data_IF_027424372445
#
_entry.id   IF_027424372445
#
_cell.length_a   1.000
_cell.length_b   1.000
_cell.length_c   1.000
_cell.angle_alpha   90.00
_cell.angle_beta   90.00
_cell.angle_gamma   90.00
#
_symmetry.space_group_name_H-M   'P 1'
#
loop_
_entity.id
_entity.type
_entity.pdbx_description
1 polymer ?
#
# COMPACT_ATOMS: atom_id res chain seq x y z
N UNK A 1 8.50 -4.06 2.69
CA UNK A 1 7.94 -4.07 4.01
C UNK A 1 7.50 -4.79 4.60
N UNK A 2 6.61 -5.65 4.16
CA UNK A 2 5.61 -6.62 4.34
C UNK A 2 6.33 -7.93 5.29
N UNK A 3 7.18 -8.25 4.30
CA UNK A 3 8.39 -9.23 5.33
C UNK A 3 9.13 -8.63 6.37
N UNK A 4 9.76 -7.74 7.03
CA UNK A 4 10.15 -6.72 7.51
C UNK A 4 11.45 -6.50 7.28
N UNK A 5 11.97 -6.62 6.09
CA UNK A 5 13.15 -6.88 5.16
C UNK A 5 13.82 -5.58 4.88
N UNK A 6 14.63 -4.96 5.30
CA UNK A 6 15.66 -3.89 4.74
C UNK A 6 15.65 -4.00 3.73
N UNK A 7 15.51 -2.70 2.97
CA UNK A 7 15.73 -2.48 1.12
C UNK A 7 16.99 -2.85 0.91
N UNK A 8 17.44 -3.51 0.36
CA UNK A 8 18.87 -3.68 -0.65
C UNK A 8 19.16 -3.30 -1.94
N UNK A 9 18.42 -3.63 -3.09
CA UNK A 9 18.85 -3.00 -4.32
C UNK A 9 17.41 -3.38 -5.34
N UNK A 10 17.00 -2.77 -6.38
CA UNK A 10 16.12 -3.10 -7.50
C UNK A 10 17.06 -3.61 -8.64
N UNK A 11 16.30 -4.11 -9.66
CA UNK A 11 16.41 -4.22 -11.12
C UNK A 11 15.30 -3.61 -12.01
N UNK A 12 15.33 -3.02 -13.15
CA UNK A 12 14.15 -2.62 -14.26
C UNK A 12 14.35 -2.85 -15.67
N UNK A 13 13.31 -3.69 -15.91
CA UNK A 13 13.05 -4.00 -17.24
C UNK A 13 12.16 -2.84 -17.49
N UNK A 14 11.89 -2.38 -18.77
CA UNK A 14 11.54 -1.24 -19.42
C UNK A 14 11.39 -1.08 -20.78
N UNK A 15 10.29 -1.79 -21.22
CA UNK A 15 9.84 -2.14 -22.45
C UNK A 15 9.07 -0.72 -23.36
N UNK A 16 9.35 -0.03 -24.03
CA UNK A 16 8.95 1.33 -24.82
C UNK A 16 8.26 0.39 -26.43
N UNK A 17 7.68 1.58 -26.75
CA UNK A 17 7.33 1.41 -28.45
C UNK A 17 8.07 2.24 -28.70
N UNK A 18 8.66 3.22 -28.39
CA UNK A 18 9.59 3.85 -28.87
C UNK A 18 10.44 5.00 -27.88
N UNK A 19 11.44 5.26 -28.12
CA UNK A 19 12.82 6.08 -27.38
C UNK A 19 11.90 7.80 -26.85
N UNK A 20 11.16 7.90 -26.39
CA UNK A 20 10.74 9.20 -26.05
C UNK A 20 11.54 9.85 -24.24
N UNK A 21 12.06 10.37 -25.01
CA UNK A 21 13.13 11.07 -24.17
C UNK A 21 12.46 12.19 -22.70
N UNK A 22 11.54 12.66 -23.59
CA UNK A 22 10.80 13.38 -22.07
C UNK A 22 9.99 12.22 -21.04
N UNK A 23 9.68 11.07 -21.75
CA UNK A 23 8.75 9.90 -20.77
C UNK A 23 10.25 9.69 -20.00
N UNK A 24 10.99 9.52 -20.79
CA UNK A 24 12.03 8.72 -20.05
C UNK A 24 13.03 9.59 -18.99
N UNK A 25 12.94 11.24 -19.00
CA UNK A 25 13.09 11.92 -17.89
C UNK A 25 12.45 12.10 -16.80
N UNK A 26 11.19 12.01 -16.88
CA UNK A 26 10.23 12.19 -16.08
C UNK A 26 9.36 10.84 -15.27
N UNK A 27 9.46 10.20 -15.93
CA UNK A 27 10.15 8.56 -15.13
C UNK A 27 10.86 8.47 -14.26
N UNK A 28 12.55 8.71 -14.59
CA UNK A 28 13.45 8.58 -14.08
C UNK A 28 13.53 9.71 -13.09
N UNK A 29 13.06 10.57 -13.10
CA UNK A 29 12.88 11.82 -12.17
C UNK A 29 11.81 10.89 -10.92
N UNK A 30 10.86 10.70 -11.07
CA UNK A 30 10.00 10.03 -10.52
C UNK A 30 10.51 8.68 -9.29
N UNK A 31 10.75 7.79 -11.01
CA UNK A 31 11.68 6.38 -10.04
C UNK A 31 12.77 6.76 -8.92
N UNK A 32 13.46 7.70 -9.05
CA UNK A 32 14.63 7.82 -8.32
C UNK A 32 14.29 8.66 -7.10
N UNK A 33 13.22 9.78 -7.18
CA UNK A 33 12.47 10.63 -6.24
C UNK A 33 12.57 9.57 -5.21
N UNK A 34 11.64 8.14 -5.55
CA UNK A 34 11.00 7.51 -4.24
C UNK A 34 12.37 6.61 -4.17
N UNK A 35 13.29 6.11 -4.82
CA UNK A 35 13.92 4.98 -4.72
C UNK A 35 15.17 5.75 -3.24
N UNK A 36 15.53 7.17 -4.05
CA UNK A 36 16.52 7.91 -2.73
C UNK A 36 15.45 8.07 -1.33
N UNK A 37 14.80 8.13 -1.18
CA UNK A 37 13.93 8.33 0.13
C UNK A 37 13.99 6.87 0.69
N UNK A 38 14.23 5.58 0.53
CA UNK A 38 14.11 4.76 1.10
C UNK A 38 15.61 3.76 0.94
N UNK A 39 16.73 5.02 0.17
CA UNK A 39 18.12 4.28 -0.23
C UNK A 39 18.12 3.01 -0.84
N UNK A 40 17.86 2.55 -1.77
CA UNK A 40 17.60 1.59 -2.58
C UNK A 40 18.05 1.87 -3.83
N UNK A 41 19.40 1.59 -4.35
CA UNK A 41 19.92 1.68 -5.50
C UNK A 41 19.39 0.55 -6.82
N UNK A 42 19.04 1.60 -8.34
CA UNK A 42 19.32 0.79 -8.84
C UNK A 42 20.44 0.12 -9.22
N UNK A 43 20.58 -1.40 -9.32
CA UNK A 43 21.69 -2.41 -9.81
C UNK A 43 21.85 -2.84 -11.49
N UNK A 44 20.51 -2.65 -11.93
CA UNK A 44 20.85 -3.40 -13.20
C UNK A 44 19.40 -3.28 -13.93
N UNK A 45 19.28 -3.78 -15.45
CA UNK A 45 17.94 -4.30 -16.06
C UNK A 45 18.73 -4.63 -17.37
N UNK A 46 16.96 -4.22 -17.95
CA UNK A 46 17.37 -4.15 -19.38
C UNK A 46 16.13 -3.05 -19.75
N UNK A 47 16.76 -2.49 -21.24
CA UNK A 47 15.57 -2.04 -22.09
C UNK A 47 15.51 -2.29 -23.37
N UNK A 48 14.52 -2.57 -23.72
CA UNK A 48 13.67 -2.92 -25.14
C UNK A 48 12.59 -2.32 -25.84
N UNK A 49 12.25 -2.36 -27.10
CA UNK A 49 10.91 -2.19 -27.76
C UNK A 49 10.34 -3.04 -27.87
N UNK A 50 8.92 -2.53 -27.42
CA UNK A 50 7.90 -3.21 -27.46
C UNK A 50 6.58 -2.69 -27.20
N UNK A 51 5.42 -2.50 -26.72
CA UNK A 51 4.28 -2.48 -25.73
C UNK A 51 5.08 -1.94 -24.63
N UNK A 52 4.46 -1.09 -24.41
CA UNK A 52 4.97 -0.80 -22.95
C UNK A 52 4.50 -1.21 -21.50
N UNK A 53 5.91 -2.05 -20.99
CA UNK A 53 5.69 -2.37 -20.16
C UNK A 53 6.62 -2.00 -19.31
N UNK A 54 6.91 -2.05 -17.64
CA UNK A 54 7.49 -1.77 -16.68
C UNK A 54 7.83 -2.57 -15.38
N UNK A 55 8.46 -3.14 -15.16
CA UNK A 55 8.45 -4.18 -14.04
C UNK A 55 9.31 -3.85 -13.24
N UNK A 56 9.61 -3.74 -12.16
CA UNK A 56 10.16 -3.51 -11.58
C UNK A 56 10.63 -4.40 -9.93
N UNK A 57 11.64 -4.83 -9.93
CA UNK A 57 12.35 -6.44 -8.85
C UNK A 57 12.72 -5.38 -8.12
N UNK A 58 12.51 -5.75 -6.80
CA UNK A 58 13.21 -5.10 -5.30
C UNK A 58 13.12 -6.27 -4.65
N UNK A 59 14.44 -6.26 -4.16
CA UNK A 59 15.39 -7.22 -3.17
C UNK A 59 15.82 -6.45 -1.54
N UNK A 60 15.52 -7.24 -0.61
CA UNK A 60 15.39 -6.82 0.26
C UNK A 60 16.34 -7.95 1.27
N UNK A 61 16.70 -7.35 2.18
CA UNK A 61 17.52 -8.77 3.40
C UNK A 61 16.96 -8.14 4.81
N UNK A 62 16.67 -9.64 5.42
CA UNK A 62 16.15 -10.27 6.47
C UNK A 62 16.86 -10.95 7.06
N UNK A 63 17.24 -10.92 8.42
CA UNK A 63 18.09 -11.99 9.49
C UNK A 63 17.39 -13.01 9.47
N UNK A 64 18.24 -14.39 9.07
CA UNK A 64 17.65 -15.44 8.85
C UNK A 64 16.59 -15.84 10.23
N UNK A 65 15.51 -16.43 9.70
CA UNK A 65 14.27 -16.89 10.66
C UNK A 65 13.62 -15.47 11.18
N UNK A 66 13.85 -14.55 10.89
CA UNK A 66 13.13 -13.48 11.40
C UNK A 66 12.35 -12.54 10.40
N UNK A 67 12.14 -13.34 9.72
CA UNK A 67 10.85 -12.53 8.11
C UNK A 67 9.64 -12.63 8.79
N UNK A 68 8.59 -12.08 9.04
CA UNK A 68 7.25 -11.63 9.34
C UNK A 68 6.48 -12.61 7.94
N UNK A 69 6.12 -13.05 8.45
CA UNK A 69 5.11 -14.53 7.94
C UNK A 69 3.50 -14.34 8.44
N UNK A 70 2.64 -14.38 7.24
CA UNK A 70 1.23 -14.92 7.03
C UNK A 70 0.53 -15.98 8.06
N UNK A 71 1.58 -17.13 7.96
CA UNK A 71 1.14 -18.44 8.60
C UNK A 71 1.53 -18.38 10.61
N UNK A 72 2.12 -16.94 11.22
CA UNK A 72 2.31 -16.62 12.61
C UNK A 72 1.10 -16.13 13.65
N UNK A 73 -0.02 -15.87 12.83
CA UNK A 73 -1.02 -15.20 13.73
C UNK A 73 -1.21 -16.47 14.58
N UNK A 74 -1.63 -16.10 16.32
CA UNK A 74 -1.76 -16.69 17.26
C UNK A 74 -3.24 -16.43 17.63
N UNK A 75 -3.88 -17.22 18.02
CA UNK A 75 -5.42 -17.09 19.58
C UNK A 75 -4.97 -15.94 20.18
N UNK A 76 -5.84 -15.27 20.67
CA UNK A 76 -5.42 -13.86 21.51
C UNK A 76 -4.21 -13.40 21.21
N UNK A 77 -3.98 -12.88 19.84
CA UNK A 77 -3.22 -11.99 19.19
C UNK A 77 -4.58 -10.82 19.01
N UNK A 78 -3.65 -9.79 19.31
CA UNK A 78 -4.37 -8.42 18.64
C UNK A 78 -3.92 -7.80 17.37
N UNK A 79 -4.88 -7.65 16.90
CA UNK A 79 -5.01 -6.94 15.34
C UNK A 79 -4.38 -5.45 15.23
N UNK A 80 -3.15 -5.60 14.39
CA UNK A 80 -3.07 -3.90 14.27
C UNK A 80 -3.01 -3.61 12.95
N UNK A 81 -2.83 -2.30 12.22
CA UNK A 81 -2.53 -1.46 10.87
C UNK A 81 -1.84 -0.61 10.98
N UNK A 82 -1.32 -0.74 10.54
CA UNK A 82 -0.44 1.32 10.08
C UNK A 82 -1.21 2.32 9.46
N UNK A 83 -0.83 3.15 9.95
CA UNK A 83 -1.93 4.40 9.30
C UNK A 83 -3.30 4.19 9.13
N UNK A 84 -4.12 4.70 8.23
CA UNK A 84 -5.31 4.70 7.58
C UNK A 84 -5.81 3.92 6.72
N UNK A 85 -7.08 3.56 6.40
CA UNK A 85 -7.60 2.72 5.61
C UNK A 85 -9.18 3.74 4.94
N UNK A 86 -9.14 2.86 3.50
CA UNK A 86 -9.71 3.58 2.57
C UNK A 86 -9.82 4.49 1.88
N UNK A 87 -9.07 5.37 1.76
CA UNK A 87 -8.55 6.46 0.81
C UNK A 87 -8.46 6.14 -0.43
N UNK A 88 -8.09 5.10 -0.79
CA UNK A 88 -7.58 4.64 -2.17
C UNK A 88 -8.98 4.03 -2.61
N UNK A 89 -9.69 3.62 -1.90
CA UNK A 89 -10.98 3.15 -1.91
C UNK A 89 -12.21 3.84 -2.38
N UNK A 90 -12.20 5.43 -1.63
CA UNK A 90 -13.22 6.57 -2.19
C UNK A 90 -12.52 7.11 -3.11
N UNK A 91 -11.15 7.39 -3.91
CA UNK A 91 -10.84 7.55 -5.18
C UNK A 91 -11.32 7.26 -6.19
N UNK A 92 -11.55 5.25 -6.26
CA UNK A 92 -12.14 4.23 -6.53
C UNK A 92 -13.54 4.58 -6.81
N UNK A 93 -14.03 5.30 -5.74
CA UNK A 93 -15.47 5.05 -5.96
C UNK A 93 -15.83 6.49 -6.51
N UNK A 94 -14.91 7.55 -6.31
CA UNK A 94 -15.60 8.74 -6.86
C UNK A 94 -15.07 8.41 -8.53
N UNK A 95 -13.93 8.46 -8.91
CA UNK A 95 -14.07 8.11 -10.44
C UNK A 95 -14.81 7.24 -11.33
N UNK A 96 -15.59 6.28 -10.25
CA UNK A 96 -16.84 5.76 -11.58
C UNK A 96 -18.28 6.10 -11.19
N UNK A 97 -17.92 7.13 -10.22
CA UNK A 97 -19.37 8.04 -9.75
C UNK A 97 -19.99 7.39 -9.12
N UNK A 98 -19.66 6.13 -8.01
CA UNK A 98 -20.58 5.57 -7.46
C UNK A 98 -21.13 6.55 -6.02
N UNK A 99 -19.94 7.66 -5.87
CA UNK A 99 -20.10 8.34 -4.95
C UNK A 99 -20.17 9.84 -5.70
N UNK A 100 -20.71 10.99 -5.54
CA UNK A 100 -20.64 11.88 -5.75
C UNK A 100 -20.31 12.81 -4.78
N UNK A 101 -19.12 13.97 -4.21
CA UNK A 101 -19.38 15.10 -3.43
C UNK A 101 -18.97 16.48 -4.24
N UNK A 102 -19.34 17.43 -4.24
CA UNK A 102 -19.09 18.57 -4.61
C UNK A 102 -18.47 19.46 -4.05
N UNK A 103 -17.51 18.98 -2.94
CA UNK A 103 -16.46 19.98 -2.23
C UNK A 103 -15.10 19.84 -2.28
N UNK A 104 -14.62 20.76 -2.51
CA UNK A 104 -13.17 21.22 -3.17
C UNK A 104 -12.45 21.19 -2.06
N UNK A 105 -11.37 20.74 -2.20
CA UNK A 105 -9.81 20.99 -1.14
C UNK A 105 -8.68 21.17 -1.98
N UNK A 106 -7.66 22.16 -1.75
CA UNK A 106 -6.79 23.19 -2.40
C UNK A 106 -6.79 23.17 -3.76
N UNK A 107 -8.42 23.66 -3.94
CA UNK A 107 -8.50 23.97 -5.23
C UNK A 107 -8.47 22.69 -6.52
N UNK A 108 -9.07 21.37 -5.72
CA UNK A 108 -9.25 19.98 -6.30
C UNK A 108 -10.20 19.95 -6.35
N UNK A 109 -11.11 18.92 -7.36
CA UNK A 109 -12.18 18.22 -6.82
C UNK A 109 -12.05 16.65 -5.87
N UNK A 110 -12.91 16.41 -5.27
CA UNK A 110 -12.81 15.28 -4.48
C UNK A 110 -12.07 14.29 -4.98
N UNK A 111 -12.27 13.55 -6.55
CA UNK A 111 -11.47 12.80 -7.37
C UNK A 111 -10.10 12.87 -7.21
N UNK A 112 -10.05 14.45 -7.62
CA UNK A 112 -8.24 14.48 -8.15
C UNK A 112 -7.58 14.47 -6.91
N UNK A 113 -8.37 14.94 -5.96
CA UNK A 113 -7.35 15.07 -4.52
C UNK A 113 -7.10 13.55 -3.83
N UNK A 114 -8.22 12.99 -3.67
CA UNK A 114 -7.82 12.18 -3.23
C UNK A 114 -7.10 10.69 -3.91
N UNK A 115 -7.50 11.06 -5.23
CA UNK A 115 -6.82 10.17 -6.38
C UNK A 115 -5.23 10.43 -6.19
N UNK A 116 -4.93 12.18 -6.12
CA UNK A 116 -3.20 12.32 -5.61
C UNK A 116 -2.74 11.87 -4.95
N UNK A 117 -3.64 11.84 -3.67
CA UNK A 117 -2.92 11.85 -2.45
C UNK A 117 -2.65 10.48 -1.63
N UNK A 118 -3.80 9.06 -2.68
CA UNK A 118 -3.64 7.66 -3.09
C UNK A 118 -2.19 7.13 -3.81
N UNK A 119 -2.02 8.11 -4.31
CA UNK A 119 -0.63 7.70 -5.85
C UNK A 119 0.26 7.29 -4.89
N UNK A 120 0.40 8.12 -3.67
CA UNK A 120 1.21 8.24 -2.48
C UNK A 120 1.63 6.90 -1.62
N UNK A 121 2.28 5.94 -2.12
CA UNK A 121 2.44 4.94 -1.17
C UNK A 121 3.20 5.25 0.10
N UNK A 122 2.69 4.56 1.32
CA UNK A 122 3.61 5.07 2.38
C UNK A 122 4.72 4.56 2.86
N UNK A 123 5.82 4.90 3.04
CA UNK A 123 6.88 4.08 3.37
C UNK A 123 6.91 3.63 4.80
N UNK A 124 7.05 2.15 4.69
CA UNK A 124 6.81 1.46 5.84
C UNK A 124 7.94 0.27 6.34
N UNK A 125 8.69 0.75 5.06
CA UNK A 125 10.42 -0.16 5.53
C UNK A 125 10.73 0.18 7.00
N UNK A 126 10.91 0.94 7.08
CA UNK A 126 12.05 1.30 8.33
C UNK A 126 11.00 0.89 9.70
N UNK A 127 9.63 1.01 9.88
CA UNK A 127 8.98 0.35 11.12
C UNK A 127 8.54 -1.10 10.72
N UNK A 128 9.17 -1.91 9.54
CA UNK A 128 8.64 -2.87 9.58
C UNK A 128 9.89 -3.54 9.63
N UNK A 129 11.25 -3.50 9.88
CA UNK A 129 12.05 -3.37 10.33
C UNK A 129 12.62 -3.48 11.60
N UNK A 130 11.64 -2.98 12.24
CA UNK A 130 11.56 -2.84 13.71
C UNK A 130 10.86 -3.56 14.17
N UNK A 131 9.63 -3.95 13.26
CA UNK A 131 8.59 -4.68 13.84
C UNK A 131 9.10 -6.19 14.22
N UNK A 132 10.13 -6.78 13.49
CA UNK A 132 10.21 -7.95 13.46
C UNK A 132 11.49 -8.32 14.81
N UNK A 133 10.92 -8.04 15.65
CA UNK A 133 12.01 -7.80 16.94
C UNK A 133 10.10 -8.01 18.11
N UNK A 134 9.04 -7.80 17.75
CA UNK A 134 8.25 -7.42 18.30
C UNK A 134 6.73 -8.30 17.69
N UNK A 135 6.81 -9.01 16.66
CA UNK A 135 5.83 -9.49 15.99
C UNK A 135 6.64 -10.79 14.29
N UNK A 136 6.10 -11.76 14.76
CA UNK A 136 6.04 -12.69 13.58
C UNK A 136 5.36 -12.79 12.26
N UNK A 137 4.09 -11.81 12.58
CA UNK A 137 2.99 -12.27 11.31
C UNK A 137 2.59 -10.52 10.74
N UNK A 138 2.86 -10.48 9.74
CA UNK A 138 2.16 -9.43 8.75
C UNK A 138 2.24 -9.37 7.66
N UNK A 139 1.58 -8.79 6.98
CA UNK A 139 0.80 -8.64 5.54
C UNK A 139 0.98 -7.29 4.77
N UNK A 140 1.37 -6.82 3.77
CA UNK A 140 0.54 -5.45 3.41
C UNK A 140 -0.90 -5.68 3.08
N UNK A 141 -1.73 -4.54 2.98
CA UNK A 141 -2.72 -4.30 2.77
C UNK A 141 -3.60 -4.04 1.37
N UNK A 142 -3.20 -4.44 0.14
CA UNK A 142 -3.44 -4.43 -1.13
C UNK A 142 -5.05 -4.30 -1.57
N UNK A 143 -5.96 -5.45 -1.53
CA UNK A 143 -7.38 -5.95 -1.60
C UNK A 143 -8.11 -5.57 -1.12
N UNK A 144 -8.17 -4.81 0.44
CA UNK A 144 -8.54 -4.50 1.32
C UNK A 144 -8.55 -5.35 2.95
N UNK A 145 -8.65 -4.66 3.91
CA UNK A 145 -8.27 -5.52 5.63
C UNK A 145 -8.84 -6.60 5.50
N UNK A 146 -10.43 -7.11 4.90
CA UNK A 146 -11.31 -8.37 5.01
C UNK A 146 -10.56 -8.88 4.20
N UNK A 147 -10.21 -8.95 2.66
CA UNK A 147 -9.39 -9.79 1.90
C UNK A 147 -8.27 -10.11 2.69
N UNK A 148 -7.01 -9.44 2.90
CA UNK A 148 -5.96 -9.44 3.46
C UNK A 148 -5.76 -10.38 4.51
N UNK A 149 -6.85 -9.79 5.54
CA UNK A 149 -6.50 -10.54 7.08
C UNK A 149 -7.37 -11.93 6.45
N UNK A 150 -7.65 -12.11 5.85
CA UNK A 150 -8.35 -13.75 5.52
C UNK A 150 -7.38 -14.38 5.15
N UNK A 151 -6.15 -14.24 4.15
CA UNK A 151 -4.82 -14.96 4.37
C UNK A 151 -4.10 -14.91 5.05
N UNK A 152 -3.99 -13.97 6.42
CA UNK A 152 -3.36 -14.57 7.84
C UNK A 152 -4.01 -15.50 8.65
N UNK A 153 -5.54 -15.57 8.20
CA UNK A 153 -6.23 -16.19 9.09
C UNK A 153 -6.31 -18.15 8.82
N UNK A 154 -6.70 -18.12 7.02
CA UNK A 154 -6.38 -19.23 6.36
C UNK A 154 -5.07 -19.82 6.72
N UNK A 155 -3.93 -19.16 6.87
CA UNK A 155 -2.84 -19.47 7.03
C UNK A 155 -2.31 -20.24 8.26
N UNK A 156 -2.80 -19.55 9.43
CA UNK A 156 -2.63 -19.59 10.85
C UNK A 156 -3.33 -20.69 11.14
N UNK A 157 -4.76 -20.92 10.78
CA UNK A 157 -5.33 -21.42 10.92
C UNK A 157 -6.54 -20.92 12.38
N UNK A 158 -6.39 -19.89 12.00
CA UNK A 158 -7.01 -18.69 13.48
C UNK A 158 -8.62 -17.76 13.04
N UNK A 159 -9.15 -17.73 13.76
CA UNK A 159 -10.38 -17.08 13.43
C UNK A 159 -10.00 -15.45 14.28
N UNK A 160 -10.96 -14.49 13.24
CA UNK A 160 -10.85 -12.99 14.02
C UNK A 160 -12.08 -12.37 14.44
N UNK A 161 -11.96 -10.86 15.31
CA UNK A 161 -13.16 -10.44 15.21
C UNK A 161 -12.82 -9.04 15.60
N UNK A 162 -13.29 -8.18 14.27
CA UNK A 162 -12.76 -7.17 13.74
C UNK A 162 -13.77 -5.79 15.08
N UNK A 163 -13.47 -5.45 15.62
CA UNK A 163 -14.14 -3.90 16.11
C UNK A 163 -14.03 -2.80 15.32
N UNK A 164 -15.27 -2.68 13.87
CA UNK A 164 -15.31 -1.74 13.62
C UNK A 164 -15.30 -0.17 14.25
N UNK A 165 -15.64 -0.10 14.75
CA UNK A 165 -15.48 1.66 15.69
C UNK A 165 -14.34 1.77 15.84
N UNK A 166 -13.07 1.00 15.58
CA UNK A 166 -11.38 0.94 15.87
C UNK A 166 -11.40 1.60 15.14
N UNK A 167 -11.58 0.84 13.77
CA UNK A 167 -11.15 1.05 12.38
C UNK A 167 -10.30 2.66 12.55
N UNK A 168 -9.27 2.33 11.53
CA UNK A 168 -8.37 4.01 11.81
C UNK A 168 -8.99 5.09 10.34
N UNK A 169 -9.67 5.69 10.18
CA UNK A 169 -10.26 6.09 9.12
C UNK A 169 -9.35 7.55 8.97
N UNK A 170 -9.43 7.74 7.43
CA UNK A 170 -8.51 9.04 7.54
C UNK A 170 -9.37 10.20 7.22
N UNK A 171 -9.08 11.49 7.75
CA UNK A 171 -9.35 12.34 7.95
C UNK A 171 -10.57 13.09 6.89
N UNK A 172 -10.34 12.70 5.85
CA UNK A 172 -11.42 13.07 4.77
C UNK A 172 -12.61 12.69 4.17
N UNK A 173 -12.65 11.13 5.02
CA UNK A 173 -13.83 11.10 5.75
C UNK A 173 -14.87 11.91 6.36
N UNK A 174 -14.17 12.73 7.09
CA UNK A 174 -15.17 13.53 8.07
C UNK A 174 -14.69 14.98 7.10
N UNK A 175 -13.95 15.21 6.72
CA UNK A 175 -14.08 16.97 5.64
C UNK A 175 -15.14 16.50 4.54
N UNK A 176 -15.61 14.99 3.89
CA UNK A 176 -16.34 15.09 3.12
C UNK A 176 -17.94 14.64 3.94
N UNK A 177 -17.90 14.78 4.61
CA UNK A 177 -18.88 14.37 5.64
C UNK A 177 -19.41 12.93 5.03
N UNK A 178 -18.85 11.99 5.06
CA UNK A 178 -19.08 10.50 4.44
C UNK A 178 -20.24 10.22 5.42
N UNK A 179 -21.45 9.06 5.00
CA UNK A 179 -22.11 8.35 5.99
C UNK A 179 -21.24 7.34 6.25
N UNK A 180 -21.46 6.86 7.65
CA UNK A 180 -20.58 6.11 8.58
C UNK A 180 -20.36 4.55 7.70
N UNK A 181 -21.63 3.75 7.11
CA UNK A 181 -21.51 2.65 6.49
C UNK A 181 -20.60 2.78 5.70
N UNK A 182 -20.89 4.07 4.33
CA UNK A 182 -19.82 4.03 3.62
C UNK A 182 -18.29 4.23 4.02
N UNK A 183 -18.04 4.78 4.85
CA UNK A 183 -16.81 4.66 5.55
C UNK A 183 -16.37 3.20 6.26
N UNK A 184 -16.97 2.50 6.69
CA UNK A 184 -16.85 1.12 7.11
C UNK A 184 -16.76 0.49 6.00
N UNK A 185 -17.45 1.02 5.59
CA UNK A 185 -17.11 -0.49 3.93
C UNK A 185 -15.84 0.14 3.27
N UNK A 186 -15.62 1.58 3.42
CA UNK A 186 -14.04 1.53 1.81
C UNK A 186 -12.98 0.86 3.28
N UNK A 187 -13.08 1.32 4.58
CA UNK A 187 -12.05 0.66 5.46
C UNK A 187 -11.80 -0.86 5.65
N UNK A 188 -12.89 -1.55 5.41
CA UNK A 188 -12.83 -2.97 5.49
C UNK A 188 -12.82 -3.52 4.08
N UNK A 189 -13.32 -2.86 3.19
CA UNK A 189 -13.17 -3.63 1.65
C UNK A 189 -12.41 -2.60 0.78
N UNK A 190 -11.94 -1.70 0.61
CA UNK A 190 -11.31 -0.86 0.05
C UNK A 190 -9.89 -1.26 0.11
N UNK A 191 -9.45 -1.05 -1.25
CA UNK A 191 -7.76 -1.65 -1.24
C UNK A 191 -6.83 -0.38 -2.18
N UNK A 192 -5.61 -1.08 -2.28
CA UNK A 192 -4.57 -0.22 -2.61
C UNK A 192 -4.17 1.22 -1.76
N UNK A 193 -4.34 0.44 -0.48
CA UNK A 193 -3.91 1.23 1.06
C UNK A 193 -2.54 1.12 1.33
N UNK A 194 -1.86 0.15 0.89
CA UNK A 194 -0.86 -0.50 1.14
C UNK A 194 0.10 -0.33 2.48
N UNK A 195 -0.97 -0.19 3.39
CA UNK A 195 -0.71 -0.28 5.20
C UNK A 195 -0.26 -1.62 5.60
N UNK A 196 0.56 -2.09 6.53
CA UNK A 196 0.87 -2.75 6.82
C UNK A 196 -0.03 -3.69 7.84
N UNK A 197 -0.49 -4.46 8.10
CA UNK A 197 -1.07 -5.61 9.23
C UNK A 197 -0.51 -6.36 9.25
N UNK A 198 -0.99 -6.40 10.69
CA UNK A 198 -0.01 -7.87 11.72
C UNK A 198 -0.07 -7.86 13.19
N UNK A 199 0.00 -8.59 13.64
CA UNK A 199 -0.54 -9.71 14.81
C UNK A 199 0.77 -9.46 15.81
#
# INVERSE_FOLDING_TARGET
AAMGAKPYCFTLSLTLPEANENFLKEFSKGLFSLASKVDIPLIGGNTTKGELSITISAYGLVDKGKALRRDKAKVNDDIYVTGTLGLPGLAVELGYKNICLDKFIDGKDAFSYCYEKSMIIPDRCEFAHKLVNYSDCALDISDGLVGDLRHILERSCVGARIDVEKLPKPCEFSIYNLDEKIQDKLCLYGGGDYELLFT
#
